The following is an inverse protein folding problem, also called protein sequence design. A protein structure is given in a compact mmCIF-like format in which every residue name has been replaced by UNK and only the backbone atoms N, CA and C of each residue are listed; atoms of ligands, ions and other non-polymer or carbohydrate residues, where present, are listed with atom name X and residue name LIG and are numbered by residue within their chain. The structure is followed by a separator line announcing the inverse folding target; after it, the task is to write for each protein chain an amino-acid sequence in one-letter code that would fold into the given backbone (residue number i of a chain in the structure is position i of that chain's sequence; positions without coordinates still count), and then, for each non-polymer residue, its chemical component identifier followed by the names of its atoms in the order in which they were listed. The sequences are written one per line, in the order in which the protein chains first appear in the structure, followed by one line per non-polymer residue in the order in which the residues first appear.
data_IF_072033680985
#
_entry.id   IF_072033680985
#
_cell.length_a   1.000
_cell.length_b   1.000
_cell.length_c   1.000
_cell.angle_alpha   90.00
_cell.angle_beta   90.00
_cell.angle_gamma   90.00
#
_symmetry.space_group_name_H-M   'P 1'
#
loop_
_entity.id
_entity.type
_entity.pdbx_description
1 polymer ?
#
# COMPACT_ATOMS: atom_id res chain seq x y z
N UNK A 1 16.86 16.91 -37.87
CA UNK A 1 16.53 17.85 -37.18
C UNK A 1 15.39 17.69 -36.09
N UNK A 2 16.02 18.45 -35.32
CA UNK A 2 15.21 18.56 -33.82
C UNK A 2 13.99 19.04 -33.49
N UNK A 3 12.65 19.00 -33.38
CA UNK A 3 11.93 19.75 -32.95
C UNK A 3 12.11 20.31 -31.66
N UNK A 4 12.49 21.46 -31.29
CA UNK A 4 12.54 22.51 -29.92
C UNK A 4 11.39 22.58 -29.74
N UNK A 5 10.70 21.78 -28.71
CA UNK A 5 9.44 21.66 -28.14
C UNK A 5 9.54 23.72 -27.34
N UNK A 6 8.60 24.22 -27.94
CA UNK A 6 8.81 25.87 -27.53
C UNK A 6 7.96 25.97 -26.31
N UNK A 7 8.57 26.29 -25.13
CA UNK A 7 8.00 26.93 -24.00
C UNK A 7 7.04 27.94 -24.67
N UNK A 8 5.69 28.20 -24.23
CA UNK A 8 5.31 29.26 -24.72
C UNK A 8 5.50 30.35 -23.61
N UNK A 9 6.93 31.22 -23.80
CA UNK A 9 7.30 32.01 -23.17
C UNK A 9 6.75 33.68 -23.38
N UNK A 10 5.45 33.43 -23.97
CA UNK A 10 4.88 34.34 -24.87
C UNK A 10 3.50 34.34 -23.70
N UNK A 11 3.35 33.28 -23.24
CA UNK A 11 2.25 33.17 -22.47
C UNK A 11 2.45 33.35 -20.81
N UNK A 12 3.90 33.41 -20.48
CA UNK A 12 4.64 33.64 -18.98
C UNK A 12 4.95 35.34 -19.17
N UNK A 13 5.06 35.76 -20.55
CA UNK A 13 5.09 37.52 -20.47
C UNK A 13 3.99 37.91 -20.47
N UNK A 14 2.54 36.96 -20.66
CA UNK A 14 1.65 37.81 -21.05
C UNK A 14 0.90 37.98 -19.61
N UNK A 15 1.29 36.65 -18.88
CA UNK A 15 0.87 36.65 -17.19
C UNK A 15 2.39 37.79 -16.64
N UNK A 16 3.05 37.76 -16.67
CA UNK A 16 4.00 39.08 -16.48
C UNK A 16 3.27 40.30 -16.55
N UNK A 17 3.04 40.89 -17.48
CA UNK A 17 2.45 42.21 -18.17
C UNK A 17 0.71 42.29 -17.44
N UNK A 18 0.12 41.27 -17.28
CA UNK A 18 -1.24 41.34 -16.36
C UNK A 18 -0.82 41.67 -15.02
N UNK A 19 0.36 41.02 -14.14
CA UNK A 19 0.05 40.95 -13.07
C UNK A 19 1.17 42.10 -12.92
N UNK A 20 1.44 43.31 -13.74
CA UNK A 20 2.48 44.16 -13.63
C UNK A 20 1.06 45.62 -13.29
N UNK A 21 0.00 45.00 -14.73
CA UNK A 21 -1.47 45.97 -14.25
C UNK A 21 -1.96 46.51 -13.36
N UNK A 22 -2.78 44.81 -13.12
CA UNK A 22 -3.54 44.79 -12.00
C UNK A 22 -2.82 45.34 -10.64
N UNK A 23 -3.54 46.45 -9.85
CA UNK A 23 -3.79 47.01 -8.53
C UNK A 23 -3.73 45.74 -7.75
N UNK A 24 -2.79 45.72 -6.92
CA UNK A 24 -1.87 44.46 -6.31
C UNK A 24 -2.32 44.10 -5.06
N UNK A 25 -3.36 44.17 -4.86
CA UNK A 25 -3.96 43.99 -3.28
C UNK A 25 -5.00 42.15 -4.05
N UNK A 26 -4.42 41.48 -3.53
CA UNK A 26 -5.48 40.34 -4.02
C UNK A 26 -5.13 39.39 -4.97
N UNK A 27 -3.76 39.09 -5.45
CA UNK A 27 -4.16 37.82 -6.29
C UNK A 27 -3.13 36.59 -5.98
N UNK A 28 -4.01 35.43 -6.20
CA UNK A 28 -4.25 34.38 -6.18
C UNK A 28 -3.24 33.42 -7.87
N UNK A 29 -2.87 32.52 -7.05
CA UNK A 29 -2.29 31.71 -8.55
C UNK A 29 -2.58 30.02 -8.50
N UNK A 30 -2.91 29.51 -8.94
CA UNK A 30 -3.71 27.90 -9.27
C UNK A 30 -2.95 27.63 -10.23
N UNK A 31 -1.51 26.22 -10.05
CA UNK A 31 -1.28 25.28 -10.77
C UNK A 31 -2.08 24.75 -10.56
N UNK A 32 -2.53 23.85 -11.66
CA UNK A 32 -2.86 22.82 -12.50
C UNK A 32 -1.92 21.47 -13.35
N UNK A 33 -1.59 21.21 -12.60
CA UNK A 33 -0.40 19.71 -12.92
C UNK A 33 -1.09 18.31 -13.89
N UNK A 34 -1.70 18.16 -14.63
CA UNK A 34 -1.59 16.20 -14.96
C UNK A 34 -0.69 15.88 -15.06
N UNK A 35 -0.38 14.79 -14.14
CA UNK A 35 0.77 14.26 -14.05
C UNK A 35 0.84 12.68 -15.03
N UNK A 36 1.94 12.48 -16.05
CA UNK A 36 2.41 11.43 -16.90
C UNK A 36 3.55 10.57 -16.82
N UNK A 37 4.06 10.01 -16.97
CA UNK A 37 5.01 8.90 -16.77
C UNK A 37 6.03 9.72 -17.51
N UNK A 38 6.14 10.79 -18.70
CA UNK A 38 7.64 11.10 -19.76
C UNK A 38 7.25 12.85 -19.43
N UNK A 39 6.04 13.38 -19.27
CA UNK A 39 5.95 14.67 -18.98
C UNK A 39 4.61 14.79 -18.19
N UNK A 40 4.45 16.07 -17.56
CA UNK A 40 3.63 16.81 -17.16
C UNK A 40 3.19 17.24 -17.76
N UNK A 41 1.50 18.05 -17.55
CA UNK A 41 1.08 19.00 -18.03
C UNK A 41 0.49 19.88 -16.82
N UNK A 42 0.95 21.32 -17.59
CA UNK A 42 1.07 22.29 -16.94
C UNK A 42 0.15 23.60 -17.07
N UNK A 43 -0.85 23.78 -16.02
CA UNK A 43 -2.16 24.80 -16.21
C UNK A 43 -2.41 25.92 -15.45
N UNK A 44 -2.01 27.29 -15.54
CA UNK A 44 -1.93 28.23 -14.40
C UNK A 44 -3.49 29.03 -14.62
N UNK A 45 -3.87 29.34 -13.51
CA UNK A 45 -5.69 29.82 -13.46
C UNK A 45 -4.48 31.07 -12.65
N UNK A 46 -4.89 32.67 -13.06
CA UNK A 46 -4.43 33.61 -11.93
C UNK A 46 -5.81 34.24 -11.62
N UNK A 47 -6.05 34.66 -10.66
CA UNK A 47 -7.07 35.45 -10.06
C UNK A 47 -6.70 36.48 -9.36
N UNK A 48 -7.17 38.18 -9.81
CA UNK A 48 -7.42 38.88 -9.70
C UNK A 48 -8.22 39.97 -9.81
N UNK A 49 -8.82 40.11 -7.92
CA UNK A 49 -10.05 40.98 -7.57
C UNK A 49 -11.36 40.20 -8.45
N UNK A 50 -11.63 38.82 -8.46
CA UNK A 50 -12.34 38.21 -8.79
C UNK A 50 -12.00 37.40 -10.04
N UNK A 51 -11.64 38.11 -10.89
CA UNK A 51 -11.89 37.52 -12.34
C UNK A 51 -10.64 37.00 -12.53
N UNK A 52 -10.52 35.98 -13.11
CA UNK A 52 -10.03 35.02 -13.36
C UNK A 52 -9.22 34.78 -15.06
N UNK A 53 -8.20 34.68 -15.35
CA UNK A 53 -7.51 34.67 -16.17
C UNK A 53 -6.72 32.93 -16.51
N UNK A 54 -6.69 32.56 -17.74
CA UNK A 54 -5.96 31.04 -18.02
C UNK A 54 -5.13 30.89 -18.59
N UNK A 55 -3.81 30.63 -18.30
CA UNK A 55 -2.99 30.15 -18.89
C UNK A 55 -2.22 29.05 -19.53
N UNK A 56 -2.40 28.35 -20.41
CA UNK A 56 -1.99 27.19 -21.01
C UNK A 56 -0.20 26.95 -21.22
N UNK A 57 0.62 26.55 -20.13
CA UNK A 57 2.23 26.61 -19.95
C UNK A 57 2.37 25.27 -20.92
N UNK A 58 2.06 24.21 -20.79
CA UNK A 58 2.69 23.29 -21.55
C UNK A 58 3.41 21.82 -20.93
N UNK A 59 3.66 21.32 -21.84
CA UNK A 59 4.49 19.98 -21.10
C UNK A 59 5.68 20.59 -20.55
N UNK A 60 5.89 20.06 -18.91
CA UNK A 60 7.01 20.00 -18.30
C UNK A 60 7.81 18.45 -18.10
N UNK A 61 8.80 18.23 -18.89
CA UNK A 61 9.15 16.74 -19.13
C UNK A 61 9.58 16.29 -17.42
N UNK A 62 9.07 14.51 -17.10
CA UNK A 62 9.63 14.68 -16.12
C UNK A 62 11.42 13.66 -16.07
N UNK A 63 12.31 15.37 -16.08
CA UNK A 63 14.03 14.94 -15.84
C UNK A 63 13.86 16.04 -15.26
N UNK A 64 15.62 16.23 -15.54
CA UNK A 64 15.86 17.39 -14.52
C UNK A 64 16.01 18.68 -15.15
N UNK A 65 15.65 18.66 -16.64
CA UNK A 65 15.91 19.76 -17.17
C UNK A 65 14.25 20.13 -17.20
N UNK A 66 13.15 19.45 -17.15
CA UNK A 66 12.24 20.02 -17.09
C UNK A 66 11.74 20.15 -15.69
N UNK A 67 12.14 19.78 -14.65
CA UNK A 67 12.11 20.43 -12.97
C UNK A 67 12.81 21.98 -12.99
N UNK A 68 14.10 21.87 -13.85
CA UNK A 68 14.94 23.00 -13.95
C UNK A 68 14.25 23.84 -14.47
N UNK A 69 13.25 23.63 -15.75
CA UNK A 69 12.24 25.02 -16.55
C UNK A 69 11.30 25.01 -15.36
N UNK A 70 10.40 24.23 -14.62
CA UNK A 70 9.43 24.18 -13.86
C UNK A 70 9.98 25.28 -12.44
N UNK A 71 11.59 24.90 -12.24
CA UNK A 71 11.94 25.87 -10.79
C UNK A 71 11.82 27.77 -11.35
N UNK A 72 12.46 27.65 -13.00
CA UNK A 72 12.55 29.00 -13.37
C UNK A 72 11.02 29.59 -13.51
N UNK A 73 9.85 29.13 -13.84
CA UNK A 73 8.90 29.42 -13.89
C UNK A 73 8.36 29.98 -12.79
N UNK A 74 8.61 29.44 -11.54
CA UNK A 74 8.04 29.52 -9.81
C UNK A 74 8.58 30.97 -9.85
N UNK A 75 10.82 31.14 -10.27
CA UNK A 75 10.86 32.34 -10.08
C UNK A 75 10.85 33.40 -10.22
N UNK A 76 10.41 33.00 -11.70
CA UNK A 76 9.55 34.21 -12.19
C UNK A 76 8.29 34.60 -11.92
N UNK A 77 7.72 33.87 -11.28
CA UNK A 77 6.19 34.19 -10.53
C UNK A 77 6.49 34.99 -9.05
N UNK A 78 7.25 34.42 -8.66
CA UNK A 78 8.40 35.11 -7.59
C UNK A 78 8.81 36.25 -7.54
N UNK A 79 9.62 36.86 -8.38
CA UNK A 79 9.94 37.64 -8.51
C UNK A 79 9.33 39.03 -8.95
N UNK A 80 7.49 38.89 -8.62
CA UNK A 80 6.73 39.84 -9.14
C UNK A 80 6.05 40.17 -7.90
N UNK A 81 7.04 40.17 -7.12
CA UNK A 81 6.55 39.92 -5.08
C UNK A 81 5.35 39.92 -4.55
N UNK A 82 4.87 38.52 -5.56
CA UNK A 82 3.40 37.48 -5.09
C UNK A 82 4.04 36.63 -4.24
N UNK A 83 3.43 36.85 -3.15
CA UNK A 83 3.49 36.55 -2.03
C UNK A 83 3.76 34.57 -2.09
N UNK A 84 4.05 33.76 -1.91
CA UNK A 84 4.46 32.06 -1.88
C UNK A 84 3.12 31.76 -0.99
N UNK A 85 2.47 31.82 -0.22
CA UNK A 85 1.18 31.89 0.52
C UNK A 85 0.13 32.10 -0.82
N UNK A 86 -0.20 32.95 -1.51
CA UNK A 86 -0.70 33.16 -2.77
C UNK A 86 -0.88 31.88 -3.97
N UNK A 87 0.20 30.89 -4.02
CA UNK A 87 0.80 30.04 -4.75
C UNK A 87 0.29 28.87 -4.36
N UNK A 88 -0.57 28.10 -5.25
CA UNK A 88 -1.57 26.99 -4.72
C UNK A 88 -1.77 25.99 -6.30
N UNK A 89 -1.38 25.15 -5.96
CA UNK A 89 -0.71 23.31 -6.94
C UNK A 89 -2.05 22.24 -6.26
N UNK A 90 -2.13 22.11 -7.63
CA UNK A 90 -2.97 21.02 -7.79
C UNK A 90 -2.71 19.88 -8.16
N UNK A 91 -2.47 18.58 -7.80
CA UNK A 91 -2.27 17.63 -8.58
C UNK A 91 -3.20 16.09 -8.80
N UNK A 92 -3.02 15.69 -10.14
CA UNK A 92 -4.51 14.54 -9.53
C UNK A 92 -2.73 13.03 -9.31
N UNK A 93 -4.28 12.57 -8.67
CA UNK A 93 -2.66 11.42 -8.21
C UNK A 93 -3.66 10.17 -9.05
N UNK A 94 -3.00 9.70 -10.10
CA UNK A 94 -3.33 8.64 -10.49
C UNK A 94 -1.57 7.15 -10.55
N UNK A 95 -0.54 7.98 -10.27
CA UNK A 95 0.35 6.89 -10.43
C UNK A 95 1.30 7.67 -9.14
N UNK A 96 3.10 6.89 -9.19
CA UNK A 96 3.78 7.43 -8.60
C UNK A 96 4.82 8.69 -8.99
N UNK A 97 4.33 9.42 -10.23
CA UNK A 97 5.32 10.14 -10.63
C UNK A 97 4.86 11.12 -10.12
N UNK A 98 4.19 11.96 -9.40
CA UNK A 98 3.78 12.78 -8.69
C UNK A 98 4.98 13.28 -7.61
N UNK A 99 5.37 12.30 -6.75
CA UNK A 99 6.77 12.52 -5.74
C UNK A 99 7.39 12.92 -5.98
N UNK A 100 8.14 13.05 -7.08
CA UNK A 100 9.12 13.80 -7.49
C UNK A 100 8.67 15.34 -7.59
N UNK A 101 7.86 15.40 -8.43
CA UNK A 101 7.39 16.70 -8.66
C UNK A 101 7.02 17.37 -7.10
N UNK A 102 6.18 16.98 -6.20
CA UNK A 102 5.73 17.26 -5.03
C UNK A 102 7.05 17.73 -4.09
N UNK A 103 8.00 16.69 -4.23
CA UNK A 103 9.52 16.89 -3.36
C UNK A 103 10.30 18.60 -4.39
N UNK A 104 10.13 18.68 -5.53
CA UNK A 104 10.60 19.96 -6.29
C UNK A 104 10.06 21.05 -5.97
N UNK A 105 8.40 21.19 -6.06
CA UNK A 105 7.97 22.23 -6.16
C UNK A 105 7.59 22.36 -4.07
N UNK A 106 8.24 21.48 -3.14
CA UNK A 106 8.48 21.54 -1.70
C UNK A 106 9.59 22.52 -1.47
N UNK A 107 10.62 22.34 -2.31
CA UNK A 107 11.96 23.17 -2.51
C UNK A 107 12.03 24.10 -2.40
N UNK A 108 10.77 24.57 -3.23
CA UNK A 108 10.62 26.32 -3.41
C UNK A 108 10.42 27.03 -2.58
N UNK A 109 9.87 26.52 -1.32
CA UNK A 109 8.93 26.96 0.13
C UNK A 109 7.20 26.87 -0.27
N UNK A 110 7.04 26.48 -1.25
CA UNK A 110 5.31 26.55 -1.58
C UNK A 110 4.72 25.21 -0.86
N UNK A 111 3.87 25.31 0.10
CA UNK A 111 3.23 24.52 1.16
C UNK A 111 1.52 24.04 0.22
N UNK A 112 1.12 25.19 -0.23
CA UNK A 112 -0.49 24.98 0.38
C UNK A 112 -0.52 23.58 -1.56
N UNK A 113 0.31 22.79 -1.48
CA UNK A 113 0.22 21.70 -2.62
C UNK A 113 -1.06 20.55 -2.12
N UNK A 114 -2.09 19.97 -3.37
CA UNK A 114 -3.36 19.76 -2.63
C UNK A 114 -3.78 18.78 -3.89
N UNK A 115 -3.25 17.31 -3.13
CA UNK A 115 -3.31 15.73 -3.66
C UNK A 115 -4.70 15.59 -3.77
N UNK A 116 -5.13 15.62 -5.28
CA UNK A 116 -6.54 15.19 -5.46
C UNK A 116 -6.91 13.94 -6.14
N UNK A 117 -7.78 12.95 -5.56
CA UNK A 117 -8.56 11.88 -5.37
C UNK A 117 -8.80 12.31 -7.54
N UNK A 118 -8.43 11.24 -8.42
CA UNK A 118 -8.95 11.21 -9.49
C UNK A 118 -10.74 11.22 -9.70
N UNK A 119 -11.10 10.26 -8.70
CA UNK A 119 -12.60 9.94 -9.09
C UNK A 119 -13.36 11.88 -9.01
N UNK A 120 -12.96 12.58 -8.12
CA UNK A 120 -13.36 13.56 -7.28
C UNK A 120 -13.12 14.35 -8.55
N UNK A 121 -12.05 14.35 -9.06
CA UNK A 121 -11.60 15.85 -10.56
C UNK A 121 -12.55 14.94 -11.64
N UNK A 122 -12.81 13.66 -11.60
CA UNK A 122 -13.41 13.12 -12.75
C UNK A 122 -15.09 13.80 -12.80
N UNK A 123 -15.74 13.58 -11.42
CA UNK A 123 -16.66 14.08 -11.35
C UNK A 123 -17.07 15.79 -11.93
N UNK A 124 -15.70 16.42 -11.41
CA UNK A 124 -15.95 17.61 -11.27
C UNK A 124 -16.10 18.06 -12.33
N UNK A 125 -15.01 17.30 -13.50
CA UNK A 125 -14.81 17.47 -15.25
C UNK A 125 -16.22 17.18 -15.69
N UNK A 126 -16.62 16.42 -15.10
CA UNK A 126 -18.14 16.09 -16.00
C UNK A 126 -18.85 16.83 -16.06
N UNK A 127 -19.18 17.39 -14.56
CA UNK A 127 -20.04 18.86 -14.28
C UNK A 127 -19.09 20.34 -14.72
N UNK A 128 -18.05 20.41 -15.07
CA UNK A 128 -17.40 21.59 -15.71
C UNK A 128 -16.94 21.72 -17.45
N UNK A 129 -17.36 20.55 -17.91
CA UNK A 129 -16.54 20.37 -19.49
C UNK A 129 -17.25 19.65 -20.09
N UNK A 130 -18.48 19.49 -20.98
CA UNK A 130 -19.32 18.12 -21.29
C UNK A 130 -18.54 17.84 -22.82
N UNK A 131 -17.31 17.13 -22.34
CA UNK A 131 -16.43 16.61 -23.20
C UNK A 131 -15.75 14.91 -22.83
N UNK A 132 -16.15 14.22 -23.73
CA UNK A 132 -15.36 12.88 -23.94
C UNK A 132 -13.76 12.73 -24.14
N UNK A 133 -13.83 13.63 -24.92
CA UNK A 133 -11.77 13.47 -25.08
C UNK A 133 -11.12 13.46 -23.91
N UNK A 134 -10.23 12.53 -23.75
CA UNK A 134 -9.18 12.97 -23.24
C UNK A 134 -8.26 13.60 -23.05
N UNK A 135 -8.14 14.36 -22.71
CA UNK A 135 -6.76 15.61 -23.21
C UNK A 135 -6.03 16.10 -21.78
N UNK A 136 -4.86 16.14 -21.59
CA UNK A 136 -3.55 16.27 -20.75
C UNK A 136 -4.02 17.43 -20.08
N UNK A 137 -3.41 18.53 -21.48
CA UNK A 137 -4.30 20.03 -21.08
C UNK A 137 -5.43 20.67 -20.78
N UNK A 138 -6.45 19.65 -20.63
CA UNK A 138 -7.98 20.22 -20.25
C UNK A 138 -8.18 19.51 -18.83
N UNK A 139 -7.30 18.12 -18.70
CA UNK A 139 -7.44 18.10 -17.13
C UNK A 139 -6.23 18.42 -16.09
N UNK A 140 -5.10 19.75 -16.85
CA UNK A 140 -4.42 19.96 -15.88
C UNK A 140 -5.24 21.32 -15.91
N UNK A 141 -6.27 22.04 -16.74
CA UNK A 141 -7.05 22.90 -16.38
C UNK A 141 -8.30 22.52 -15.42
N UNK A 142 -8.71 21.67 -15.46
CA UNK A 142 -10.01 21.34 -15.04
C UNK A 142 -9.53 21.38 -13.35
N UNK A 143 -8.17 20.50 -13.11
CA UNK A 143 -7.21 20.70 -11.97
C UNK A 143 -7.01 21.91 -11.38
N UNK A 144 -6.99 23.08 -11.83
CA UNK A 144 -6.46 24.46 -11.93
C UNK A 144 -8.12 25.35 -11.39
N UNK A 145 -9.17 24.98 -11.98
CA UNK A 145 -10.68 25.22 -11.65
C UNK A 145 -10.78 24.47 -9.95
N UNK A 146 -10.57 23.06 -9.76
CA UNK A 146 -11.26 22.44 -9.00
C UNK A 146 -10.32 22.92 -8.06
N UNK A 147 -8.85 23.56 -7.44
CA UNK A 147 -8.40 24.08 -6.64
C UNK A 147 -8.98 25.66 -6.33
N UNK A 148 -9.06 26.06 -7.26
CA UNK A 148 -9.78 27.57 -7.41
C UNK A 148 -11.18 27.58 -6.64
N UNK A 149 -12.19 26.81 -6.89
CA UNK A 149 -13.70 26.64 -6.64
C UNK A 149 -13.54 26.18 -5.09
N UNK A 150 -12.90 25.36 -4.55
CA UNK A 150 -12.99 24.55 -3.10
C UNK A 150 -11.66 24.72 -2.35
N UNK A 151 -11.01 26.39 -2.84
CA UNK A 151 -10.13 26.29 -2.07
C UNK A 151 -10.02 26.57 -0.78
N UNK A 152 -11.21 27.00 0.16
CA UNK A 152 -11.35 26.97 1.23
C UNK A 152 -11.91 26.07 1.46
N UNK A 153 -12.70 24.96 1.17
CA UNK A 153 -12.99 23.47 1.78
C UNK A 153 -11.52 22.51 1.84
N UNK A 154 -10.80 23.26 0.90
CA UNK A 154 -9.19 22.34 0.92
C UNK A 154 -8.53 22.71 1.61
N UNK A 155 -8.29 24.41 1.55
CA UNK A 155 -7.77 24.83 3.17
C UNK A 155 -8.21 24.45 4.35
N UNK A 156 -9.74 24.98 4.79
CA UNK A 156 -10.19 23.74 5.57
C UNK A 156 -9.96 22.49 6.01
N UNK A 157 -9.58 22.03 5.44
CA UNK A 157 -9.14 20.16 5.04
C UNK A 157 -8.11 20.76 5.48
N UNK A 158 -6.94 21.19 5.03
CA UNK A 158 -5.48 20.89 5.45
C UNK A 158 -5.26 21.79 6.87
N UNK A 159 -5.82 22.90 6.80
CA UNK A 159 -5.52 23.80 8.51
C UNK A 159 -6.15 22.81 9.49
N UNK A 160 -7.27 22.38 9.32
CA UNK A 160 -7.57 21.19 10.10
C UNK A 160 -6.70 20.08 10.35
N UNK A 161 -5.42 19.55 9.53
CA UNK A 161 -4.72 18.57 9.43
C UNK A 161 -3.48 19.14 10.17
N UNK A 162 -3.23 20.65 10.25
CA UNK A 162 -2.00 21.60 10.13
C UNK A 162 -2.17 21.98 11.85
N UNK A 163 -3.56 21.73 11.89
CA UNK A 163 -4.08 22.37 13.52
C UNK A 163 -4.15 21.42 14.41
N UNK A 164 -4.54 20.39 13.99
CA UNK A 164 -4.36 19.06 14.80
C UNK A 164 -2.99 18.00 14.80
N UNK A 165 -2.08 18.91 14.11
CA UNK A 165 -0.63 18.62 14.06
C UNK A 165 -0.16 19.54 13.79
N UNK A 166 0.75 20.16 14.54
CA UNK A 166 1.87 21.07 14.55
C UNK A 166 3.24 20.62 13.92
N UNK A 167 3.22 19.34 13.17
CA UNK A 167 4.08 18.73 12.53
C UNK A 167 3.97 18.04 11.80
N UNK A 168 3.05 18.97 10.78
CA UNK A 168 2.56 17.82 9.04
C UNK A 168 3.69 18.65 8.08
N UNK A 169 5.50 18.85 8.46
CA UNK A 169 6.67 19.12 8.08
C UNK A 169 6.14 17.59 6.55
N UNK A 170 6.99 18.48 5.19
CA UNK A 170 6.88 17.61 4.26
C UNK A 170 8.02 16.35 4.69
N UNK A 171 8.44 16.13 5.68
CA UNK A 171 9.12 14.47 6.15
C UNK A 171 7.91 13.61 6.39
N UNK A 172 6.53 14.00 6.92
CA UNK A 172 5.61 12.85 7.04
C UNK A 172 4.59 12.37 5.47
N UNK A 173 4.18 12.93 4.98
CA UNK A 173 4.02 12.58 3.69
C UNK A 173 5.05 11.64 2.81
N UNK A 174 6.45 12.06 2.62
CA UNK A 174 7.43 11.22 2.31
C UNK A 174 7.87 9.93 2.96
N UNK A 175 7.61 10.16 4.24
CA UNK A 175 7.53 8.68 5.22
C UNK A 175 6.47 7.84 5.18
N UNK A 176 5.38 7.95 5.04
CA UNK A 176 4.01 7.28 4.47
C UNK A 176 3.89 7.22 3.55
N UNK A 177 4.87 7.70 2.08
CA UNK A 177 4.77 7.31 0.60
C UNK A 177 5.82 6.06 0.90
N UNK A 178 7.12 6.13 1.65
CA UNK A 178 8.28 5.54 1.14
C UNK A 178 8.04 4.20 2.16
N UNK A 179 6.60 4.07 3.43
CA UNK A 179 6.38 3.22 4.07
C UNK A 179 5.67 2.47 2.81
N UNK A 180 4.66 2.73 2.47
CA UNK A 180 3.42 2.37 1.37
C UNK A 180 4.35 1.72 -0.05
N UNK A 181 5.18 2.47 -0.50
CA UNK A 181 6.09 2.16 -1.45
C UNK A 181 6.66 0.19 -1.06
N UNK A 182 7.21 0.17 0.21
CA UNK A 182 7.96 -0.86 0.95
C UNK A 182 7.37 -1.92 1.12
N UNK A 183 5.59 -1.58 1.58
CA UNK A 183 4.86 -2.27 2.11
C UNK A 183 4.21 -3.03 0.74
N UNK A 184 3.55 -2.36 0.06
CA UNK A 184 3.19 -3.08 -1.20
C UNK A 184 4.19 -3.90 -1.97
N UNK A 185 5.06 -3.66 -1.72
CA UNK A 185 6.09 -4.89 -2.80
C UNK A 185 6.65 -5.86 -1.80
N UNK A 186 6.69 -6.15 -0.31
CA UNK A 186 6.65 -6.76 0.52
C UNK A 186 5.33 -7.84 0.70
N UNK A 187 3.77 -6.99 0.52
CA UNK A 187 2.62 -7.66 0.00
C UNK A 187 2.89 -8.59 -1.01
N UNK A 188 3.47 -7.79 -2.38
CA UNK A 188 3.45 -9.08 -3.42
C UNK A 188 4.65 -9.84 -3.41
N UNK A 189 5.63 -9.86 -2.88
CA UNK A 189 6.41 -10.89 -2.64
C UNK A 189 5.68 -11.95 -1.57
N UNK A 190 4.63 -11.51 -0.50
CA UNK A 190 4.43 -12.64 0.04
C UNK A 190 3.21 -13.30 -0.50
N UNK A 191 2.51 -12.67 -1.59
CA UNK A 191 1.70 -13.24 -2.32
C UNK A 191 2.04 -13.91 -3.50
N UNK A 192 3.96 -14.03 -4.09
CA UNK A 192 4.47 -14.69 -4.68
C UNK A 192 5.16 -15.55 -3.62
N UNK A 193 5.37 -15.85 -2.60
CA UNK A 193 5.76 -16.92 -1.95
C UNK A 193 4.63 -17.95 -1.71
N UNK A 194 3.58 -18.22 -1.39
CA UNK A 194 2.23 -18.25 -1.02
C UNK A 194 1.90 -19.01 -2.43
N UNK A 195 1.90 -18.34 -3.55
CA UNK A 195 1.80 -19.27 -5.31
C UNK A 195 3.16 -20.45 -5.29
N UNK A 196 4.24 -19.52 -4.84
CA UNK A 196 5.11 -20.74 -4.83
C UNK A 196 4.89 -22.20 -4.72
N UNK A 197 5.01 -21.99 -3.18
CA UNK A 197 4.65 -23.07 -1.94
C UNK A 197 3.22 -23.78 -2.54
N UNK A 198 2.29 -23.37 -3.32
CA UNK A 198 0.90 -24.04 -3.71
C UNK A 198 1.38 -24.81 -4.88
N UNK A 199 2.54 -24.66 -5.66
CA UNK A 199 3.45 -25.10 -6.70
C UNK A 199 4.00 -26.13 -6.64
N UNK A 200 4.86 -25.85 -5.35
CA UNK A 200 5.29 -26.83 -4.81
C UNK A 200 4.41 -27.92 -4.31
N UNK A 201 3.73 -27.75 -3.53
CA UNK A 201 2.52 -28.97 -3.02
C UNK A 201 2.06 -29.53 -4.30
N UNK A 202 1.59 -29.32 -5.16
CA UNK A 202 1.01 -29.73 -6.67
C UNK A 202 2.06 -30.44 -6.99
N UNK A 203 3.03 -30.06 -7.13
CA UNK A 203 4.29 -31.25 -8.04
C UNK A 203 4.52 -31.94 -6.88
N UNK A 204 4.70 -32.23 -5.68
CA UNK A 204 4.44 -32.98 -5.08
C UNK A 204 3.81 -33.93 -4.52
N UNK A 205 2.70 -33.49 -4.60
CA UNK A 205 1.21 -34.70 -4.66
C UNK A 205 1.71 -35.24 -5.60
N UNK A 206 2.25 -34.80 -6.93
CA UNK A 206 2.22 -35.48 -8.23
C UNK A 206 3.26 -36.47 -8.37
N UNK A 207 4.56 -36.25 -7.41
CA UNK A 207 5.80 -37.53 -8.17
C UNK A 207 5.81 -38.16 -6.72
N UNK A 208 5.05 -37.78 -5.78
CA UNK A 208 6.01 -38.30 -4.07
C UNK A 208 4.59 -37.86 -2.93
N UNK A 209 3.51 -37.99 -3.22
CA UNK A 209 2.16 -37.86 -2.29
C UNK A 209 2.69 -37.85 -0.57
N UNK A 210 3.02 -39.43 -1.03
CA UNK A 210 3.39 -40.09 0.89
C UNK A 210 4.46 -39.48 1.30
N UNK A 211 5.42 -38.52 1.01
CA UNK A 211 6.19 -37.92 1.63
C UNK A 211 5.69 -36.82 2.97
N UNK A 212 4.30 -36.26 2.52
CA UNK A 212 3.49 -35.59 3.84
C UNK A 212 3.14 -36.89 5.05
N UNK A 213 3.40 -38.07 5.12
CA UNK A 213 3.48 -39.01 6.53
C UNK A 213 4.38 -38.79 7.22
N UNK A 214 5.45 -38.30 6.20
CA UNK A 214 6.80 -38.19 7.06
C UNK A 214 6.96 -36.88 7.34
N UNK A 215 6.57 -35.45 6.61
CA UNK A 215 6.87 -34.20 6.48
C UNK A 215 5.41 -33.49 6.52
N UNK A 216 5.45 -32.30 7.37
CA UNK A 216 3.63 -31.87 7.62
C UNK A 216 3.72 -31.04 5.81
N UNK A 217 2.17 -31.09 6.01
CA UNK A 217 2.48 -29.82 4.65
C UNK A 217 2.78 -28.53 4.76
N UNK A 218 2.40 -28.39 5.66
CA UNK A 218 2.40 -26.67 6.00
C UNK A 218 3.48 -26.27 6.20
N UNK A 219 4.85 -26.96 6.92
CA UNK A 219 6.07 -26.35 7.18
C UNK A 219 7.25 -26.27 6.56
N UNK A 220 6.95 -26.53 5.22
CA UNK A 220 8.30 -26.06 4.21
C UNK A 220 9.39 -26.57 4.78
N UNK A 221 9.83 -27.58 5.59
CA UNK A 221 11.44 -27.32 6.39
C UNK A 221 13.04 -27.46 5.43
N UNK A 222 13.57 -26.87 6.04
CA UNK A 222 14.70 -27.10 4.76
C UNK A 222 14.93 -28.07 4.51
N UNK A 223 15.16 -29.25 5.04
CA UNK A 223 15.27 -30.87 4.94
C UNK A 223 14.30 -30.97 3.42
N UNK A 224 13.09 -31.25 4.01
CA UNK A 224 11.39 -31.61 2.96
C UNK A 224 12.14 -31.06 1.67
N UNK A 225 12.26 -29.91 1.73
CA UNK A 225 12.47 -28.89 0.47
C UNK A 225 13.73 -29.54 -0.29
N UNK A 226 15.01 -29.62 0.32
CA UNK A 226 16.27 -30.16 0.06
C UNK A 226 15.79 -31.71 -0.52
N UNK A 227 15.13 -32.58 -0.25
CA UNK A 227 14.74 -33.80 -0.59
C UNK A 227 13.34 -34.12 -1.83
N UNK A 228 12.98 -32.78 -1.82
CA UNK A 228 11.91 -32.86 -2.50
C UNK A 228 12.75 -32.06 -4.51
N UNK A 229 13.69 -31.53 -4.02
CA UNK A 229 14.60 -30.82 -5.28
C UNK A 229 15.87 -31.36 -5.49
N UNK A 230 16.15 -32.81 -4.97
CA UNK A 230 17.52 -33.26 -5.37
C UNK A 230 17.45 -34.76 -4.99
N UNK A 231 16.14 -35.22 -4.83
CA UNK A 231 16.01 -36.84 -5.30
C UNK A 231 15.04 -37.09 -5.75
N UNK A 232 14.62 -38.03 -6.63
CA UNK A 232 14.24 -38.37 -7.49
C UNK A 232 12.79 -39.87 -6.27
N UNK A 233 12.05 -40.39 -6.47
CA UNK A 233 11.38 -40.91 -5.71
C UNK A 233 12.32 -42.33 -5.50
N UNK A 234 12.79 -42.68 -6.85
CA UNK A 234 13.70 -43.92 -7.29
C UNK A 234 15.25 -43.89 -6.51
N UNK A 235 15.59 -42.48 -6.78
CA UNK A 235 16.80 -42.29 -6.24
C UNK A 235 16.47 -42.79 -4.59
N UNK A 236 15.57 -41.83 -3.60
CA UNK A 236 15.55 -42.26 -2.51
C UNK A 236 15.13 -43.80 -2.03
N UNK A 237 14.61 -44.56 -3.17
CA UNK A 237 14.60 -46.26 -2.47
C UNK A 237 16.22 -46.80 -3.00
N UNK A 238 16.78 -46.56 -4.10
CA UNK A 238 17.82 -47.75 -4.17
C UNK A 238 19.01 -46.89 -3.29
N UNK A 239 18.84 -45.36 -2.64
CA UNK A 239 20.28 -45.31 -2.08
C UNK A 239 20.23 -46.36 0.05
N UNK A 240 21.33 -46.32 0.02
CA UNK A 240 21.28 -46.95 1.68
C UNK A 240 20.93 -45.87 2.26
N UNK A 241 20.08 -46.66 3.49
CA UNK A 241 19.95 -45.63 4.49
C UNK A 241 21.06 -44.56 4.85
N UNK A 242 22.14 -45.28 5.41
CA UNK A 242 23.36 -44.40 5.31
C UNK A 242 23.73 -43.02 4.30
N UNK A 243 23.69 -43.94 3.67
CA UNK A 243 24.26 -42.57 2.32
C UNK A 243 22.94 -41.44 1.66
N UNK A 244 21.73 -42.46 2.11
CA UNK A 244 20.73 -40.99 2.06
C UNK A 244 20.87 -40.39 3.16
N UNK A 245 20.77 -40.49 4.40
CA UNK A 245 21.14 -39.39 5.39
C UNK A 245 22.67 -38.48 5.43
N UNK A 246 23.62 -39.21 4.55
CA UNK A 246 25.05 -38.44 4.85
C UNK A 246 24.29 -37.51 3.68
N UNK A 247 24.12 -37.71 2.50
CA UNK A 247 23.62 -36.58 1.69
C UNK A 247 22.59 -35.77 1.75
N UNK A 248 21.59 -36.00 2.72
CA UNK A 248 20.81 -35.09 2.90
C UNK A 248 21.48 -33.99 4.18
N UNK A 249 21.95 -34.63 5.18
CA UNK A 249 22.59 -33.64 6.44
C UNK A 249 23.85 -32.90 5.18
N UNK A 250 24.27 -33.26 4.37
CA UNK A 250 25.81 -32.80 3.63
C UNK A 250 24.87 -31.18 3.16
N UNK A 251 23.52 -31.60 2.05
CA UNK A 251 23.01 -30.38 1.65
C UNK A 251 22.14 -29.92 2.53
N UNK A 252 22.03 -29.77 3.60
CA UNK A 252 20.90 -29.40 4.83
C UNK A 252 21.89 -28.01 4.95
N UNK A 253 23.06 -28.60 5.35
CA UNK A 253 23.75 -27.84 6.66
C UNK A 253 23.97 -28.51 8.06
N UNK A 254 23.57 -29.37 8.17
CA UNK A 254 23.04 -29.57 9.53
C UNK A 254 23.78 -30.82 10.16
N UNK A 255 24.77 -30.68 11.21
CA UNK A 255 26.00 -31.06 11.71
C UNK A 255 25.37 -31.91 12.88
N UNK A 256 25.30 -33.35 12.69
CA UNK A 256 25.02 -34.15 13.75
C UNK A 256 24.02 -34.38 15.18
N UNK A 257 23.47 -33.11 15.45
CA UNK A 257 22.35 -33.41 16.41
C UNK A 257 21.28 -33.91 16.49
N UNK A 258 20.82 -34.75 17.22
CA UNK A 258 19.52 -36.37 16.85
C UNK A 258 20.09 -36.97 15.70
N UNK A 259 20.93 -37.03 15.57
CA UNK A 259 21.44 -38.28 14.25
C UNK A 259 20.77 -39.57 14.29
N UNK A 260 20.43 -39.75 15.61
CA UNK A 260 19.56 -40.87 15.59
C UNK A 260 17.85 -40.63 14.98
N UNK A 261 17.36 -39.56 15.73
CA UNK A 261 16.16 -38.96 15.17
C UNK A 261 16.35 -38.85 13.79
N UNK A 262 16.83 -38.25 13.41
CA UNK A 262 17.47 -38.03 11.63
C UNK A 262 16.77 -39.20 10.73
N UNK A 263 17.85 -40.42 11.23
CA UNK A 263 18.18 -41.29 10.69
C UNK A 263 16.93 -42.17 10.24
N UNK A 264 15.87 -42.38 11.97
CA UNK A 264 14.56 -43.21 12.27
C UNK A 264 13.84 -42.17 11.05
N UNK A 265 13.87 -40.85 10.83
CA UNK A 265 12.80 -40.46 10.17
C UNK A 265 13.04 -40.55 8.46
N UNK A 266 14.02 -40.42 8.17
CA UNK A 266 15.12 -40.63 6.96
C UNK A 266 13.88 -42.34 6.23
N UNK A 267 14.98 -43.02 7.11
CA UNK A 267 13.94 -44.69 6.98
C UNK A 267 12.70 -44.93 6.93
N UNK A 268 12.00 -44.42 8.20
CA UNK A 268 10.02 -43.81 7.48
C UNK A 268 9.92 -43.66 6.22
N UNK A 269 10.94 -42.24 5.82
CA UNK A 269 10.93 -41.88 4.73
C UNK A 269 10.95 -42.64 3.41
N UNK A 270 11.96 -43.73 3.32
CA UNK A 270 12.29 -44.37 2.29
C UNK A 270 10.92 -45.46 2.25
N UNK A 271 10.58 -46.20 3.39
CA UNK A 271 9.69 -46.86 3.71
C UNK A 271 8.38 -46.83 3.21
N UNK A 272 7.80 -45.27 3.45
CA UNK A 272 6.76 -45.03 2.60
C UNK A 272 6.74 -44.31 1.28
N UNK A 273 8.58 -44.15 0.91
CA UNK A 273 8.62 -43.64 -0.78
C UNK A 273 8.52 -44.91 -1.42
N UNK A 274 8.66 -46.35 -1.21
CA UNK A 274 8.61 -47.92 -1.76
C UNK A 274 7.48 -47.81 -2.07
N UNK A 275 6.29 -47.88 -1.81
CA UNK A 275 4.52 -47.96 -2.30
C UNK A 275 4.33 -46.59 -2.30
N UNK A 276 4.95 -45.56 -3.11
CA UNK A 276 4.57 -44.17 -3.52
C UNK A 276 3.59 -44.38 -5.00
N UNK A 277 2.37 -44.05 -4.66
CA UNK A 277 1.99 -43.94 -5.94
C UNK A 277 2.16 -42.89 -7.11
N UNK A 278 2.73 -41.98 -7.01
CA UNK A 278 3.44 -41.09 -7.74
C UNK A 278 4.20 -41.48 -8.66
N UNK A 279 4.63 -40.34 -9.61
CA UNK A 279 4.88 -40.55 -11.05
C UNK A 279 6.32 -40.76 -11.04
N UNK A 280 6.45 -41.64 -11.85
CA UNK A 280 8.55 -41.77 -12.48
C UNK A 280 8.67 -40.55 -13.22
N UNK A 281 10.38 -40.64 -12.44
CA UNK A 281 10.41 -39.22 -13.38
C UNK A 281 12.21 -39.58 -13.97
N UNK A 282 12.13 -40.53 -14.81
CA UNK A 282 13.11 -41.43 -15.46
C UNK A 282 14.23 -40.48 -16.42
N UNK A 283 14.00 -39.21 -16.45
CA UNK A 283 14.38 -38.06 -17.27
C UNK A 283 15.15 -37.05 -16.38
N UNK A 284 14.05 -37.11 -14.92
CA UNK A 284 15.00 -36.08 -14.14
C UNK A 284 14.28 -34.73 -14.00
N UNK A 285 13.33 -34.47 -15.07
CA UNK A 285 12.35 -33.29 -15.78
C UNK A 285 11.19 -32.60 -14.62
N UNK A 286 10.69 -33.71 -13.31
CA UNK A 286 10.23 -33.01 -12.49
C UNK A 286 10.87 -33.13 -11.16
N UNK A 287 11.62 -32.96 -10.93
CA UNK A 287 12.67 -33.05 -10.21
C UNK A 287 13.89 -31.79 -10.34
N UNK A 288 13.87 -31.46 -11.79
CA UNK A 288 14.33 -29.93 -11.95
C UNK A 288 13.31 -29.07 -12.00
N UNK A 289 12.23 -29.28 -12.07
CA UNK A 289 10.82 -28.56 -11.73
C UNK A 289 11.06 -27.82 -10.63
N UNK A 290 11.01 -29.05 -9.80
CA UNK A 290 11.04 -28.97 -8.24
C UNK A 290 12.69 -28.04 -7.73
N UNK A 291 13.53 -28.38 -7.90
CA UNK A 291 14.38 -27.76 -7.96
C UNK A 291 14.35 -25.95 -8.58
N UNK A 292 14.00 -25.60 -9.41
CA UNK A 292 13.34 -23.99 -9.80
C UNK A 292 12.73 -23.85 -8.87
N UNK A 293 11.73 -24.65 -8.52
CA UNK A 293 10.43 -23.98 -7.42
C UNK A 293 10.96 -23.68 -5.94
N UNK A 294 12.12 -24.71 -6.06
CA UNK A 294 12.61 -24.71 -4.14
C UNK A 294 13.61 -23.31 -4.18
N UNK A 295 14.80 -23.08 -5.07
CA UNK A 295 14.91 -22.14 -5.49
C UNK A 295 14.31 -20.42 -5.46
N UNK A 296 13.51 -20.36 -6.34
CA UNK A 296 12.54 -19.46 -6.38
C UNK A 296 11.81 -19.35 -4.92
N UNK A 297 11.51 -20.49 -4.15
CA UNK A 297 11.02 -19.84 -2.77
C UNK A 297 12.03 -19.51 -2.03
N UNK A 298 13.39 -19.86 -1.54
CA UNK A 298 14.65 -18.94 -1.13
C UNK A 298 14.83 -17.92 -1.24
N UNK A 299 14.53 -17.61 -2.82
CA UNK A 299 15.03 -16.20 -3.19
C UNK A 299 13.83 -15.16 -2.60
N UNK A 300 12.90 -15.80 -2.95
CA UNK A 300 11.45 -14.83 -2.47
C UNK A 300 11.50 -14.53 -1.38
N UNK A 301 11.71 -15.46 -0.32
CA UNK A 301 12.26 -15.74 1.18
C UNK A 301 12.96 -14.36 1.52
N UNK A 302 14.33 -14.54 0.83
CA UNK A 302 15.85 -13.44 1.15
C UNK A 302 15.11 -12.29 0.90
N UNK A 303 13.94 -11.89 -0.10
CA UNK A 303 13.64 -11.02 -0.82
C UNK A 303 12.81 -10.25 0.43
N UNK A 304 11.94 -11.07 1.18
CA UNK A 304 10.70 -10.76 1.93
C UNK A 304 11.35 -10.13 3.41
N UNK A 305 12.00 -11.21 3.73
CA UNK A 305 13.23 -10.60 5.02
C UNK A 305 13.93 -9.18 4.84
N UNK A 306 15.02 -9.28 3.45
CA UNK A 306 15.35 -7.90 3.51
C UNK A 306 14.20 -6.62 3.31
N UNK A 307 13.26 -6.79 2.99
CA UNK A 307 11.92 -5.86 3.23
C UNK A 307 11.58 -5.89 4.58
N UNK A 308 11.19 -6.64 5.21
CA UNK A 308 10.64 -6.38 6.35
C UNK A 308 12.05 -5.71 7.29
N UNK A 309 13.54 -6.12 7.09
CA UNK A 309 14.26 -5.02 7.63
C UNK A 309 13.97 -3.38 7.24
N UNK A 310 14.13 -3.27 5.90
CA UNK A 310 13.86 -1.90 5.33
C UNK A 310 12.61 -1.00 5.96
N UNK A 311 11.69 -1.68 5.89
CA UNK A 311 10.34 -1.46 6.85
C UNK A 311 10.55 -1.07 7.84
N UNK A 312 11.15 -1.96 9.15
CA UNK A 312 11.30 -1.51 10.19
C UNK A 312 12.40 -0.30 10.37
N UNK A 313 13.37 -0.65 9.47
CA UNK A 313 14.48 0.92 9.50
C UNK A 313 13.50 1.80 9.16
N UNK A 314 12.84 1.99 8.22
CA UNK A 314 11.75 3.32 7.64
C UNK A 314 10.82 3.61 8.96
N UNK A 315 9.89 2.65 10.05
CA UNK A 315 9.16 2.42 10.97
C UNK A 315 10.23 3.67 12.11
N UNK A 316 11.40 3.07 12.35
CA UNK A 316 12.09 3.84 13.18
C UNK A 316 13.07 5.46 12.67
N UNK A 317 12.78 5.39 12.10
CA UNK A 317 13.35 6.65 11.19
C UNK A 317 12.31 7.70 11.02
N UNK A 318 11.17 7.04 10.84
CA UNK A 318 9.39 7.72 10.98
C UNK A 318 9.80 8.25 12.21
N UNK A 319 8.74 9.99 12.12
CA UNK A 319 8.10 10.51 13.10
C UNK A 319 7.06 10.04 13.49
N UNK A 320 6.55 8.31 13.46
CA UNK A 320 5.38 7.54 13.40
C UNK A 320 5.20 7.39 14.62
N UNK A 321 4.50 7.71 15.28
CA UNK A 321 3.28 7.03 16.49
C UNK A 321 3.06 5.51 16.17
N UNK A 322 3.50 4.80 16.68
CA UNK A 322 2.82 3.01 16.94
C UNK A 322 2.37 2.75 17.51
N UNK A 323 1.43 2.68 18.02
CA UNK A 323 0.94 1.55 19.60
C UNK A 323 1.08 0.41 19.71
N UNK A 324 1.31 0.41 21.30
CA UNK A 324 1.88 -1.30 21.36
C UNK A 324 0.57 -1.96 21.23
N UNK A 325 -0.07 -3.09 20.56
CA UNK A 325 -0.98 -3.58 20.36
C UNK A 325 -0.58 -5.37 20.81
N UNK A 326 -0.59 -5.97 21.49
CA UNK A 326 -0.89 -7.28 21.77
C UNK A 326 -1.32 -8.31 20.45
N UNK A 327 -0.32 -8.72 19.86
CA UNK A 327 -0.34 -9.87 18.78
C UNK A 327 -0.59 -9.21 17.57
N UNK A 328 0.04 -7.78 17.39
CA UNK A 328 -0.18 -7.13 16.08
C UNK A 328 1.27 -6.15 16.00
N UNK A 329 2.35 -6.90 14.73
CA UNK A 329 3.78 -6.19 14.43
C UNK A 329 3.51 -5.04 14.17
N UNK A 330 4.23 -4.12 14.17
CA UNK A 330 4.78 -2.79 14.11
C UNK A 330 4.96 -2.88 12.30
N UNK A 331 5.46 -3.66 11.47
CA UNK A 331 5.29 -3.81 9.93
C UNK A 331 3.44 -3.29 9.84
N UNK A 332 2.71 -4.37 10.24
CA UNK A 332 1.25 -4.40 9.76
C UNK A 332 0.85 -2.75 10.64
N UNK A 333 0.75 -2.39 11.61
CA UNK A 333 0.81 -1.05 12.17
C UNK A 333 1.26 -0.20 10.93
N UNK A 334 2.15 0.07 10.86
CA UNK A 334 3.07 0.79 10.09
C UNK A 334 2.56 0.85 8.60
N UNK A 335 1.94 -0.15 8.00
CA UNK A 335 1.34 -0.68 6.65
C UNK A 335 -0.32 0.19 6.93
N UNK A 336 -0.80 -0.11 7.80
CA UNK A 336 -2.25 0.95 8.02
C UNK A 336 -2.12 2.00 8.15
N UNK A 337 -1.03 2.62 8.84
CA UNK A 337 -0.63 4.09 9.22
C UNK A 337 -0.23 4.85 7.69
N UNK A 338 0.51 4.40 6.79
CA UNK A 338 1.18 4.89 5.48
C UNK A 338 -0.42 4.47 4.30
N UNK A 339 -1.18 3.76 4.57
CA UNK A 339 -2.03 3.59 3.60
C UNK A 339 -3.20 4.69 3.87
N UNK A 340 -3.07 5.16 4.95
CA UNK A 340 -4.31 5.94 5.43
C UNK A 340 -3.91 7.57 5.54
N UNK A 341 -2.30 7.40 5.59
CA UNK A 341 -1.55 8.86 5.58
C UNK A 341 -2.46 10.19 5.86
N UNK A 342 -2.80 10.76 5.42
CA UNK A 342 -3.60 12.49 6.01
C UNK A 342 -4.53 12.12 6.62
N UNK A 343 -5.79 11.27 5.81
CA UNK A 343 -6.44 10.40 6.46
C UNK A 343 -7.09 10.09 7.87
N UNK A 344 -5.88 10.22 8.14
CA UNK A 344 -5.92 9.91 10.10
C UNK A 344 -6.31 11.29 10.65
N UNK A 345 -6.16 12.47 10.07
CA UNK A 345 -6.33 13.99 10.74
C UNK A 345 -7.31 14.27 10.65
N UNK A 346 -8.64 13.85 9.87
CA UNK A 346 -9.79 13.96 9.48
C UNK A 346 -10.68 14.29 10.90
N UNK A 347 -11.03 14.95 11.21
CA UNK A 347 -12.43 15.33 12.62
C UNK A 347 -12.99 13.99 12.97
N UNK A 348 -13.96 13.36 11.74
CA UNK A 348 -14.93 12.48 12.14
C UNK A 348 -14.06 11.01 11.74
N UNK A 349 -14.16 10.20 12.89
CA UNK A 349 -13.82 8.67 12.87
C UNK A 349 -14.45 7.89 11.82
N UNK A 350 -15.63 8.13 11.66
CA UNK A 350 -16.65 7.75 10.55
C UNK A 350 -16.40 8.01 9.40
N UNK A 351 -15.86 9.19 8.53
CA UNK A 351 -15.37 9.43 7.89
C UNK A 351 -13.86 8.73 7.42
N UNK A 352 -13.11 8.43 8.11
CA UNK A 352 -12.07 7.83 8.18
C UNK A 352 -11.65 6.23 7.71
N UNK A 353 -13.15 5.23 8.63
CA UNK A 353 -13.61 4.08 8.49
C UNK A 353 -14.66 4.35 6.97
N UNK A 354 -14.81 4.97 6.83
CA UNK A 354 -15.75 5.28 4.91
C UNK A 354 -14.50 5.08 4.25
N UNK A 355 -13.56 6.02 4.15
CA UNK A 355 -12.42 6.08 3.22
C UNK A 355 -11.77 4.60 3.77
N UNK A 356 -11.57 3.54 4.56
CA UNK A 356 -11.13 2.54 4.69
C UNK A 356 -11.70 1.42 3.64
N UNK A 357 -13.28 2.02 3.76
CA UNK A 357 -14.23 0.69 2.68
C UNK A 357 -14.43 -0.10 3.73
N UNK A 358 -14.61 0.15 5.28
CA UNK A 358 -15.15 -1.09 6.12
C UNK A 358 -16.56 -0.74 6.65
N UNK A 359 -17.75 -1.04 5.38
CA UNK A 359 -18.51 -1.22 5.77
C UNK A 359 -18.88 -2.25 5.43
N UNK A 360 -20.32 -3.31 5.88
CA UNK A 360 -21.09 -4.16 4.91
C UNK A 360 -22.21 -3.52 3.88
N UNK A 361 -22.23 -3.87 2.79
CA UNK A 361 -23.28 -3.27 1.90
C UNK A 361 -24.26 -3.73 2.23
N UNK A 362 -25.18 -2.24 2.65
CA UNK A 362 -27.16 -3.19 2.58
C UNK A 362 -27.05 -2.31 0.80
N UNK A 363 -27.17 -3.08 0.10
CA UNK A 363 -27.96 -2.75 -0.90
C UNK A 363 -29.75 -2.97 -0.45
N UNK A 364 -29.91 -1.69 -0.26
CA UNK A 364 -31.80 -2.00 0.08
C UNK A 364 -32.48 -0.91 -1.72
N UNK A 365 -32.10 -1.68 -2.05
CA UNK A 365 -33.40 -0.58 -3.50
C UNK A 365 -34.48 -1.94 -3.19
N UNK A 366 -35.92 -1.84 -2.50
CA UNK A 366 -37.12 -2.30 -3.22
C UNK A 366 -37.44 -3.38 -1.83
N UNK A 367 -37.30 -2.87 -0.58
CA UNK A 367 -38.01 -3.60 0.10
C UNK A 367 -37.54 -5.50 0.48
N UNK A 368 -36.51 -5.91 0.06
CA UNK A 368 -36.04 -7.24 0.09
C UNK A 368 -34.44 -6.89 0.95
N UNK A 369 -34.43 -8.03 2.18
CA UNK A 369 -33.34 -7.92 2.93
C UNK A 369 -32.57 -8.94 2.65
N UNK A 370 -31.62 -8.42 1.30
CA UNK A 370 -30.17 -8.91 0.72
C UNK A 370 -29.03 -9.64 1.78
N UNK A 371 -29.23 -10.93 1.73
CA UNK A 371 -28.22 -11.78 1.99
C UNK A 371 -27.02 -11.18 1.38
N UNK A 372 -25.70 -11.52 2.57
CA UNK A 372 -24.48 -11.12 2.66
C UNK A 372 -23.85 -9.64 2.26
N UNK A 373 -23.28 -9.61 3.62
CA UNK A 373 -22.13 -8.58 3.98
C UNK A 373 -21.05 -8.71 2.97
N UNK A 374 -21.19 -7.78 1.61
CA UNK A 374 -19.85 -7.96 1.07
C UNK A 374 -18.91 -6.78 1.31
N UNK A 375 -17.98 -6.01 1.69
CA UNK A 375 -17.31 -5.57 1.26
C UNK A 375 -17.49 -4.46 0.29
N UNK A 376 -17.55 -3.30 0.64
CA UNK A 376 -17.72 -1.97 -0.34
C UNK A 376 -16.46 -1.82 -1.28
N UNK A 377 -16.89 -2.61 -2.73
CA UNK A 377 -15.32 -2.33 -3.51
C UNK A 377 -14.77 -0.72 -3.35
N UNK A 378 -15.31 0.21 -3.05
CA UNK A 378 -14.79 1.91 -3.18
C UNK A 378 -13.80 2.34 -2.01
N UNK A 379 -13.16 1.35 -1.16
CA UNK A 379 -11.81 1.54 -0.60
C UNK A 379 -10.90 1.11 -1.06
N UNK A 380 -9.21 1.62 -0.33
CA UNK A 380 -8.32 1.02 -0.81
C UNK A 380 -8.23 -0.18 -0.26
N UNK A 381 -8.34 -1.29 -1.46
CA UNK A 381 -8.09 -2.61 -1.39
C UNK A 381 -7.04 -3.61 -0.46
N UNK A 382 -6.05 -2.54 -0.05
CA UNK A 382 -4.51 -2.90 0.87
C UNK A 382 -4.72 -2.78 2.50
N UNK A 383 -5.59 -1.30 2.03
CA UNK A 383 -6.12 -0.87 3.71
C UNK A 383 -6.93 -1.42 4.15
N UNK A 384 -7.66 -2.24 3.27
CA UNK A 384 -8.96 -3.26 3.91
C UNK A 384 -7.94 -4.57 4.36
N UNK A 385 -7.12 -5.04 3.68
CA UNK A 385 -6.22 -6.49 3.65
C UNK A 385 -5.39 -6.23 5.43
N UNK A 386 -5.09 -4.88 5.35
CA UNK A 386 -4.41 -4.44 6.57
C UNK A 386 -5.15 -4.81 7.71
N UNK A 387 -6.70 -3.71 7.65
CA UNK A 387 -7.24 -3.67 8.71
C UNK A 387 -7.93 -5.15 8.90
N UNK A 388 -7.64 -5.90 8.30
CA UNK A 388 -8.51 -7.26 8.16
C UNK A 388 -7.52 -8.38 8.95
N UNK A 389 -6.20 -8.11 8.86
CA UNK A 389 -4.99 -9.02 9.20
C UNK A 389 -4.78 -8.35 10.66
N UNK A 390 -4.78 -6.93 10.70
CA UNK A 390 -5.03 -6.40 12.43
C UNK A 390 -5.90 -7.28 13.35
N UNK A 391 -7.20 -6.82 13.07
CA UNK A 391 -8.19 -7.58 13.66
C UNK A 391 -8.23 -9.37 13.49
N UNK A 392 -7.99 -10.19 12.46
CA UNK A 392 -7.72 -11.22 12.90
C UNK A 392 -6.33 -11.69 13.77
N UNK A 393 -5.71 -10.71 13.87
CA UNK A 393 -4.20 -11.17 14.65
C UNK A 393 -4.42 -10.98 16.08
N UNK A 394 -4.91 -9.65 16.65
CA UNK A 394 -5.78 -9.00 17.72
C UNK A 394 -6.66 -10.54 18.44
N UNK A 395 -7.73 -10.59 17.57
CA UNK A 395 -8.46 -11.94 17.62
C UNK A 395 -8.33 -13.40 18.53
N UNK A 396 -6.70 -13.48 17.89
CA UNK A 396 -5.99 -14.32 17.32
C UNK A 396 -4.82 -14.79 19.02
N UNK A 397 -4.49 -13.90 19.31
CA UNK A 397 -3.61 -13.46 20.23
C UNK A 397 -4.53 -12.38 21.74
N UNK A 398 -5.66 -11.96 21.68
CA UNK A 398 -6.07 -11.20 22.59
C UNK A 398 -7.29 -11.96 22.95
N UNK A 399 -7.23 -12.18 24.25
CA UNK A 399 -8.62 -13.48 24.59
C UNK A 399 -9.86 -12.64 24.57
N UNK A 400 -9.78 -11.28 24.98
CA UNK A 400 -11.08 -10.20 24.99
C UNK A 400 -11.92 -9.69 23.96
N UNK A 401 -10.22 -9.73 23.21
CA UNK A 401 -11.03 -9.57 21.70
C UNK A 401 -12.08 -10.71 21.07
N UNK A 402 -11.05 -11.73 21.06
CA UNK A 402 -11.69 -12.73 21.15
C UNK A 402 -13.18 -13.03 21.33
N UNK A 403 -13.32 -12.97 22.72
CA UNK A 403 -14.55 -13.14 23.33
C UNK A 403 -15.80 -12.27 22.99
N UNK A 404 -15.04 -10.41 22.54
CA UNK A 404 -16.07 -9.90 22.17
C UNK A 404 -16.47 -10.27 20.22
N UNK A 405 -15.76 -10.69 19.81
CA UNK A 405 -15.98 -11.46 18.38
C UNK A 405 -17.30 -12.53 18.63
N UNK A 406 -17.09 -13.81 19.88
CA UNK A 406 -18.25 -14.99 19.56
C UNK A 406 -19.69 -14.17 20.49
N UNK A 407 -19.20 -13.42 21.30
CA UNK A 407 -20.40 -12.43 21.78
C UNK A 407 -21.24 -11.63 20.68
N UNK A 408 -20.33 -11.17 19.98
CA UNK A 408 -21.82 -10.63 18.63
C UNK A 408 -21.86 -11.56 17.95
N UNK A 409 -21.44 -12.59 17.61
CA UNK A 409 -21.68 -13.81 16.49
C UNK A 409 -22.94 -14.41 17.37
N UNK A 410 -22.92 -14.62 18.42
CA UNK A 410 -23.97 -15.38 19.56
C UNK A 410 -24.96 -14.35 19.50
N UNK A 411 -25.20 -13.50 19.45
CA UNK A 411 -25.85 -12.19 19.68
C UNK A 411 -26.98 -11.89 18.39
N UNK A 412 -25.90 -11.61 17.42
CA UNK A 412 -27.00 -11.39 15.69
C UNK A 412 -26.87 -13.22 15.36
N UNK A 413 -26.75 -14.17 15.96
CA UNK A 413 -26.90 -15.17 15.15
C UNK A 413 -26.14 -15.29 13.84
N UNK A 414 -25.10 -14.78 13.92
CA UNK A 414 -24.53 -14.71 12.31
C UNK A 414 -23.21 -15.53 12.03
N UNK A 415 -22.49 -15.52 11.07
CA UNK A 415 -21.54 -16.40 10.66
C UNK A 415 -20.39 -15.43 11.55
N UNK A 416 -18.94 -16.66 11.64
CA UNK A 416 -18.16 -16.63 11.91
C UNK A 416 -17.31 -15.45 11.38
N UNK A 417 -17.28 -14.91 10.01
CA UNK A 417 -16.76 -14.07 9.39
C UNK A 417 -17.46 -12.77 9.23
N UNK A 418 -18.72 -12.97 9.64
CA UNK A 418 -19.35 -11.40 9.87
C UNK A 418 -19.04 -10.75 11.00
N UNK A 419 -19.43 -11.42 12.04
CA UNK A 419 -18.65 -11.30 13.38
C UNK A 419 -17.33 -10.67 13.25
N UNK A 420 -16.36 -11.00 12.41
CA UNK A 420 -15.24 -10.69 12.35
C UNK A 420 -14.95 -9.20 11.61
N UNK A 421 -16.16 -9.05 10.44
CA UNK A 421 -16.05 -7.64 9.92
C UNK A 421 -16.52 -6.42 11.24
N UNK A 422 -17.86 -7.23 11.75
CA UNK A 422 -18.25 -6.26 13.24
C UNK A 422 -17.31 -5.65 13.71
N UNK A 423 -16.70 -7.04 14.42
CA UNK A 423 -15.64 -6.98 15.92
C UNK A 423 -14.33 -5.95 14.85
N UNK A 424 -13.98 -6.32 13.63
CA UNK A 424 -12.47 -5.23 13.10
C UNK A 424 -13.41 -3.75 12.58
N UNK A 425 -14.30 -3.48 12.51
CA UNK A 425 -14.84 -2.14 12.74
C UNK A 425 -14.75 -1.60 14.26
N UNK A 426 -14.95 -1.81 15.03
CA UNK A 426 -14.87 -1.89 16.05
C UNK A 426 -12.86 -1.29 16.51
N UNK A 427 -12.07 -2.45 16.10
CA UNK A 427 -11.20 -2.31 16.48
C UNK A 427 -10.54 -1.37 15.59
N UNK A 428 -10.61 -1.07 14.34
CA UNK A 428 -10.31 0.07 13.38
C UNK A 428 -10.63 1.66 14.40
N UNK A 429 -11.92 1.69 14.41
CA UNK A 429 -12.08 2.82 15.36
C UNK A 429 -11.02 3.33 16.95
N UNK A 430 -10.93 2.11 17.72
CA UNK A 430 -9.91 1.91 18.66
C UNK A 430 -8.67 2.54 17.81
N UNK A 431 -8.22 1.68 17.14
CA UNK A 431 -6.75 1.83 16.48
C UNK A 431 -6.47 3.69 15.98
N UNK A 432 -7.75 3.77 15.40
CA UNK A 432 -7.51 5.38 14.94
C UNK A 432 -7.13 6.25 16.15
N UNK A 433 -8.40 5.99 17.49
CA UNK A 433 -8.16 6.83 18.50
C UNK A 433 -6.79 6.96 18.94
N UNK A 434 -6.05 5.50 19.10
CA UNK A 434 -4.80 5.43 19.49
C UNK A 434 -4.15 6.17 18.94
N UNK A 435 -3.92 6.26 17.24
CA UNK A 435 -2.89 6.63 16.80
C UNK A 435 -3.22 8.72 16.92
N UNK A 436 -4.51 8.96 16.69
CA UNK A 436 -4.67 10.05 16.82
C UNK A 436 -4.27 10.78 18.31
N UNK A 437 -4.17 10.23 19.49
CA UNK A 437 -4.07 10.36 21.10
C UNK A 437 -2.58 10.16 21.26
N UNK A 438 -2.03 9.26 20.59
CA UNK A 438 -0.58 8.79 20.77
C UNK A 438 -0.69 7.91 22.04
N UNK A 439 -1.59 6.92 22.64
CA UNK A 439 -1.39 6.33 23.25
C UNK A 439 -1.69 4.76 23.04
N UNK A 440 -0.86 3.77 23.58
CA UNK A 440 -0.86 2.43 23.36
C UNK A 440 -2.40 1.78 23.47
N UNK A 441 -2.59 0.64 23.15
CA UNK A 441 -3.85 0.02 23.51
C UNK A 441 -3.77 -0.86 25.23
N UNK A 442 -5.16 -0.13 26.08
CA UNK A 442 -5.39 -0.04 27.19
C UNK A 442 -6.50 -1.59 26.85
N UNK A 443 -5.73 -2.77 27.50
CA UNK A 443 -6.98 -4.03 27.93
C UNK A 443 -7.78 -3.95 28.67
N UNK A 444 -7.84 -2.74 30.10
CA UNK A 444 -8.69 -3.13 30.97
C UNK A 444 -10.07 -2.10 30.44
N UNK A 445 -9.54 -1.16 29.74
CA UNK A 445 -10.58 -0.33 29.02
C UNK A 445 -11.31 -1.09 28.22
N UNK A 446 -10.51 -1.56 27.17
CA UNK A 446 -11.40 -2.75 26.37
C UNK A 446 -12.18 -3.23 26.87
N UNK A 447 -11.92 -4.04 28.03
CA UNK A 447 -13.01 -4.76 28.82
C UNK A 447 -13.88 -4.02 29.32
N UNK A 448 -14.06 -2.64 30.09
CA UNK A 448 -15.11 -1.98 30.55
C UNK A 448 -15.61 -1.24 29.21
N UNK A 449 -15.29 -0.92 28.32
CA UNK A 449 -16.38 -0.56 27.41
C UNK A 449 -16.97 -2.06 26.36
N UNK A 450 -16.31 -2.54 25.98
CA UNK A 450 -17.01 -4.02 24.96
C UNK A 450 -17.59 -5.07 25.62
N UNK A 451 -16.80 -5.55 26.79
CA UNK A 451 -17.08 -6.75 27.50
C UNK A 451 -18.54 -6.67 28.92
N UNK A 452 -18.03 -5.87 29.26
CA UNK A 452 -18.84 -5.51 30.40
C UNK A 452 -19.88 -4.68 30.17
#
# INVERSE_FOLDING_TARGET
MANNIYFKEQNILKLQKQLQTDNIKNIKIYFGFDIAKDFHYLSILVEVNGKTSLYDIGEIKNNFEGFQNLENIFKKIIELNISINNLFVGLEVTGSYYFSLVEQIKKLGIENIYIINGSKIKQFKNSFINSKIKNDKQDSIVIAYYINTFKDLLEKENEAIKNNSKQINRSLFLETSRLKFLYRQYYAEKKSSSIIKSKIKELTNRIMPEIYQVFNKSKFSKMELYIKSNFTKDEICELSSTDFYNRVMNGTGNIEYNKKSYIKKLEKLQEVIKNSIGIYDDFGVFKGQMKILVEKYYFTTNIIANLEKLINLEIENASLFIPEIHGVGNILLGAFYSELGENLYKKDIKEIVGFIGWYPTEYSSGGKSLSKARFQSRGNRILRKVSYLIALSMTRHCKEVKQLKDKIQAQKNIKAMEAMIITGSVLLRIIISLLKNKNDFDIELFKKNYLN
#
